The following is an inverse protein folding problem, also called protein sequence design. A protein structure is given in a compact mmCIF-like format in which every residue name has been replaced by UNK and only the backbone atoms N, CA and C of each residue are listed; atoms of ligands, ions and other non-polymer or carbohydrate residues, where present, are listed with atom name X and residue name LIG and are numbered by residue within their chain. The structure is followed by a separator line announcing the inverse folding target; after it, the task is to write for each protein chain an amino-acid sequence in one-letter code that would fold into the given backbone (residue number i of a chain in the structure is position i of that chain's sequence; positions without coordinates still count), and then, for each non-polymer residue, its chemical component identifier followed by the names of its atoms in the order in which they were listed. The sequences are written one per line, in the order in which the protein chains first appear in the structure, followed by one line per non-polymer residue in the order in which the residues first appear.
data_IF_217634972461
#
_entry.id   IF_217634972461
#
_cell.length_a   1.000
_cell.length_b   1.000
_cell.length_c   1.000
_cell.angle_alpha   90.00
_cell.angle_beta   90.00
_cell.angle_gamma   90.00
#
_symmetry.space_group_name_H-M   'P 1'
#
loop_
_entity.id
_entity.type
_entity.pdbx_description
1 polymer ?
2 polymer ?
3 non-polymer ?
4 non-polymer ?
5 water ?
#
# COMPACT_ATOMS: atom_id res chain seq x y z
N UNK A 1 -6.12 24.01 8.53
CA UNK A 1 -6.27 22.61 8.14
C UNK A 1 -5.57 21.69 9.11
N UNK A 2 -6.35 20.88 9.83
CA UNK A 2 -5.84 19.97 10.84
C UNK A 2 -5.20 18.74 10.20
N UNK A 3 -4.15 18.22 10.83
CA UNK A 3 -3.50 16.99 10.40
C UNK A 3 -3.37 16.05 11.60
N UNK A 4 -3.60 14.77 11.35
CA UNK A 4 -3.48 13.72 12.36
C UNK A 4 -2.33 12.79 11.98
N UNK A 5 -1.60 12.30 12.98
CA UNK A 5 -0.47 11.42 12.72
C UNK A 5 -0.29 10.46 13.88
N UNK A 6 -0.09 9.18 13.55
CA UNK A 6 0.10 8.14 14.54
C UNK A 6 1.59 7.93 14.83
N UNK A 7 1.88 7.57 16.08
CA UNK A 7 3.23 7.20 16.48
C UNK A 7 3.14 5.97 17.37
N UNK A 8 4.23 5.21 17.40
CA UNK A 8 4.28 4.01 18.20
C UNK A 8 5.01 2.89 17.50
N UNK A 9 5.19 1.76 18.19
CA UNK A 9 5.99 0.67 17.62
C UNK A 9 5.30 0.01 16.44
N UNK A 10 6.08 -0.23 15.40
CA UNK A 10 5.61 -1.04 14.29
C UNK A 10 5.69 -2.54 14.53
N UNK A 11 6.35 -2.95 15.61
CA UNK A 11 6.49 -4.36 15.96
C UNK A 11 6.19 -4.53 17.45
N UNK A 12 5.27 -5.43 17.76
CA UNK A 12 4.91 -5.75 19.13
C UNK A 12 4.81 -7.27 19.26
N UNK A 13 5.24 -7.79 20.42
CA UNK A 13 5.24 -9.22 20.64
C UNK A 13 3.86 -9.71 21.03
N UNK A 14 3.57 -11.00 20.79
CA UNK A 14 2.33 -11.57 21.31
C UNK A 14 2.30 -11.52 22.84
N UNK A 15 1.09 -11.40 23.39
CA UNK A 15 0.80 -11.21 24.80
C UNK A 15 1.26 -9.87 25.34
N UNK A 16 1.93 -9.05 24.52
CA UNK A 16 2.25 -7.69 24.91
C UNK A 16 1.09 -6.77 24.58
N UNK A 17 1.22 -5.51 25.00
CA UNK A 17 0.19 -4.50 24.78
C UNK A 17 0.61 -3.57 23.64
N UNK A 18 -0.31 -3.31 22.73
CA UNK A 18 -0.09 -2.37 21.63
C UNK A 18 -0.51 -0.97 22.08
N UNK A 19 0.43 -0.04 22.07
CA UNK A 19 0.19 1.34 22.47
C UNK A 19 0.43 2.25 21.28
N UNK A 20 -0.61 2.96 20.86
CA UNK A 20 -0.53 3.91 19.76
C UNK A 20 -1.00 5.29 20.23
N UNK A 21 -0.41 6.33 19.65
CA UNK A 21 -0.71 7.71 20.02
C UNK A 21 -0.95 8.53 18.75
N UNK A 22 -1.99 9.34 18.78
CA UNK A 22 -2.30 10.25 17.69
C UNK A 22 -2.00 11.67 18.15
N UNK A 23 -1.26 12.41 17.32
CA UNK A 23 -0.92 13.81 17.59
C UNK A 23 -1.74 14.68 16.64
N UNK A 24 -2.74 15.36 17.20
CA UNK A 24 -3.56 16.29 16.42
C UNK A 24 -2.84 17.63 16.41
N UNK A 25 -2.32 18.01 15.24
CA UNK A 25 -1.56 19.24 15.08
C UNK A 25 -2.30 20.21 14.19
N UNK A 26 -2.30 21.49 14.58
CA UNK A 26 -3.00 22.53 13.87
C UNK A 26 -4.36 22.87 14.44
N UNK A 27 -4.94 21.98 15.25
CA UNK A 27 -6.25 22.22 15.82
C UNK A 27 -6.29 21.79 17.27
N UNK A 28 -7.42 22.08 17.91
CA UNK A 28 -7.62 21.75 19.30
C UNK A 28 -8.38 20.43 19.42
N UNK A 29 -7.95 19.59 20.35
CA UNK A 29 -8.68 18.35 20.66
C UNK A 29 -9.86 18.63 21.59
N UNK A 30 -9.95 19.83 22.16
CA UNK A 30 -11.04 20.20 23.04
C UNK A 30 -12.20 20.84 22.27
N UNK A 31 -12.59 20.21 21.17
CA UNK A 31 -13.69 20.68 20.33
C UNK A 31 -14.87 19.72 20.45
N UNK A 32 -16.07 20.29 20.47
CA UNK A 32 -17.28 19.51 20.58
C UNK A 32 -17.86 19.01 19.28
N UNK A 33 -17.22 19.32 18.15
CA UNK A 33 -17.74 18.97 16.84
C UNK A 33 -17.24 17.62 16.34
N UNK A 34 -16.36 16.94 17.07
CA UNK A 34 -15.67 15.78 16.52
C UNK A 34 -15.56 14.66 17.54
N UNK A 35 -15.42 13.45 17.02
CA UNK A 35 -15.14 12.24 17.81
C UNK A 35 -13.78 11.71 17.37
N UNK A 36 -12.88 11.53 18.34
CA UNK A 36 -11.50 11.14 18.05
C UNK A 36 -11.42 9.61 18.01
N UNK A 37 -11.18 9.07 16.81
CA UNK A 37 -11.47 7.68 16.49
C UNK A 37 -10.22 6.93 16.05
N UNK A 38 -10.23 5.62 16.27
CA UNK A 38 -9.22 4.70 15.75
C UNK A 38 -9.88 3.70 14.81
N UNK A 39 -9.24 3.45 13.67
CA UNK A 39 -9.71 2.49 12.68
C UNK A 39 -8.51 1.71 12.16
N UNK A 40 -8.67 0.40 12.00
CA UNK A 40 -7.60 -0.44 11.48
C UNK A 40 -8.07 -1.12 10.19
N UNK A 41 -7.09 -1.59 9.41
CA UNK A 41 -7.36 -2.21 8.12
C UNK A 41 -6.38 -3.37 7.93
N UNK A 42 -6.91 -4.56 7.66
CA UNK A 42 -6.12 -5.76 7.48
C UNK A 42 -6.82 -6.64 6.47
N UNK A 43 -6.13 -7.61 5.87
CA UNK A 43 -6.78 -8.45 4.86
C UNK A 43 -7.83 -9.38 5.42
N UNK A 44 -7.70 -9.77 6.69
CA UNK A 44 -8.63 -10.73 7.27
C UNK A 44 -9.94 -10.15 7.75
N UNK A 45 -9.99 -8.83 8.01
CA UNK A 45 -11.21 -8.21 8.51
C UNK A 45 -11.45 -6.82 7.92
N UNK A 46 -10.80 -6.49 6.80
CA UNK A 46 -11.02 -5.22 6.11
C UNK A 46 -10.93 -3.99 6.99
N UNK A 47 -11.61 -2.92 6.59
CA UNK A 47 -11.69 -1.74 7.44
C UNK A 47 -12.56 -2.02 8.65
N UNK A 48 -12.03 -1.75 9.84
CA UNK A 48 -12.70 -2.09 11.09
C UNK A 48 -12.66 -0.90 12.03
N UNK A 49 -13.83 -0.43 12.45
CA UNK A 49 -13.92 0.65 13.42
C UNK A 49 -13.61 0.12 14.81
N UNK A 50 -12.63 0.73 15.47
CA UNK A 50 -12.18 0.25 16.77
C UNK A 50 -12.93 0.93 17.90
N UNK A 51 -13.10 2.24 17.82
CA UNK A 51 -13.69 3.00 18.90
C UNK A 51 -13.24 4.44 18.82
N UNK A 52 -13.81 5.25 19.70
CA UNK A 52 -13.49 6.67 19.71
C UNK A 52 -13.63 7.21 21.13
N UNK A 53 -13.29 8.49 21.29
CA UNK A 53 -13.37 9.17 22.57
C UNK A 53 -13.78 10.61 22.32
N UNK A 54 -14.68 11.12 23.16
CA UNK A 54 -15.12 12.51 23.08
C UNK A 54 -14.26 13.36 24.01
N UNK A 55 -14.17 14.65 23.69
CA UNK A 55 -13.34 15.54 24.49
C UNK A 55 -13.88 15.75 25.91
N UNK A 56 -15.07 15.22 26.21
CA UNK A 56 -15.61 15.21 27.55
C UNK A 56 -15.21 13.97 28.34
N UNK A 57 -14.49 13.04 27.72
CA UNK A 57 -13.97 11.87 28.41
C UNK A 57 -14.72 10.59 28.18
N UNK A 58 -15.71 10.57 27.29
CA UNK A 58 -16.56 9.41 27.07
C UNK A 58 -16.10 8.64 25.83
N UNK A 59 -16.09 7.32 25.95
CA UNK A 59 -15.65 6.42 24.89
C UNK A 59 -16.82 5.55 24.44
N UNK A 60 -16.53 4.54 23.61
CA UNK A 60 -17.58 3.65 23.13
C UNK A 60 -17.06 2.24 22.82
N UNK A 61 -16.05 2.14 21.95
CA UNK A 61 -15.37 0.88 21.61
C UNK A 61 -16.25 -0.07 20.80
N UNK A 62 -15.61 -0.88 19.94
CA UNK A 62 -16.32 -1.90 19.17
C UNK A 62 -16.54 -3.13 20.03
N UNK A 63 -17.76 -3.67 20.09
CA UNK A 63 -18.00 -4.86 20.92
C UNK A 63 -17.09 -6.05 20.60
N UNK A 64 -16.57 -6.14 19.38
CA UNK A 64 -15.64 -7.22 19.06
C UNK A 64 -14.30 -7.06 19.78
N UNK A 65 -13.95 -5.84 20.18
CA UNK A 65 -12.72 -5.56 20.91
C UNK A 65 -13.02 -4.95 22.28
N UNK A 66 -14.19 -5.28 22.83
CA UNK A 66 -14.63 -4.67 24.09
C UNK A 66 -13.67 -4.97 25.23
N UNK A 67 -13.07 -6.17 25.22
CA UNK A 67 -12.30 -6.61 26.38
C UNK A 67 -10.96 -5.88 26.48
N UNK A 68 -10.18 -5.88 25.40
CA UNK A 68 -8.78 -5.47 25.46
C UNK A 68 -8.56 -4.02 25.01
N UNK A 69 -9.59 -3.19 25.03
CA UNK A 69 -9.51 -1.86 24.46
C UNK A 69 -9.45 -0.79 25.53
N UNK A 70 -8.64 0.24 25.29
CA UNK A 70 -8.51 1.37 26.21
C UNK A 70 -8.10 2.58 25.37
N UNK A 71 -9.00 3.56 25.25
CA UNK A 71 -8.75 4.77 24.48
C UNK A 71 -8.77 5.96 25.44
N UNK A 72 -7.66 6.68 25.51
CA UNK A 72 -7.50 7.82 26.40
C UNK A 72 -7.33 9.09 25.58
N UNK A 73 -7.35 10.23 26.26
CA UNK A 73 -7.17 11.54 25.62
C UNK A 73 -6.30 12.40 26.51
N UNK A 74 -5.54 13.29 25.88
CA UNK A 74 -4.60 14.18 26.58
C UNK A 74 -4.74 15.57 25.94
N UNK A 75 -5.61 16.40 26.53
CA UNK A 75 -5.78 17.76 26.03
C UNK A 75 -4.54 18.62 26.22
N UNK A 76 -3.67 18.24 27.17
CA UNK A 76 -2.46 19.03 27.41
C UNK A 76 -1.49 18.93 26.24
N UNK A 77 -1.41 17.76 25.61
CA UNK A 77 -0.55 17.55 24.45
C UNK A 77 -1.34 17.44 23.15
N UNK A 78 -2.64 17.69 23.18
CA UNK A 78 -3.54 17.50 22.05
C UNK A 78 -3.33 16.13 21.42
N UNK A 79 -3.34 15.11 22.26
CA UNK A 79 -3.18 13.73 21.85
C UNK A 79 -4.33 12.90 22.37
N UNK A 80 -4.64 11.82 21.65
CA UNK A 80 -5.46 10.74 22.17
C UNK A 80 -4.81 9.43 21.76
N UNK A 81 -4.90 8.45 22.64
CA UNK A 81 -4.11 7.23 22.53
C UNK A 81 -4.99 6.00 22.42
N UNK A 82 -4.35 4.89 22.07
CA UNK A 82 -4.99 3.59 21.95
C UNK A 82 -4.13 2.55 22.64
N UNK A 83 -4.79 1.63 23.36
CA UNK A 83 -4.11 0.51 24.01
C UNK A 83 -4.88 -0.76 23.70
N UNK A 84 -4.20 -1.75 23.14
CA UNK A 84 -4.78 -3.05 22.82
C UNK A 84 -4.01 -4.12 23.56
N UNK A 85 -4.70 -4.88 24.40
CA UNK A 85 -4.05 -5.79 25.34
C UNK A 85 -3.86 -7.17 24.74
N UNK A 86 -2.77 -7.82 25.15
CA UNK A 86 -2.49 -9.24 24.85
C UNK A 86 -2.72 -9.55 23.37
N UNK A 87 -2.03 -8.80 22.52
CA UNK A 87 -2.27 -8.89 21.08
C UNK A 87 -1.91 -10.26 20.55
N UNK A 88 -2.51 -10.60 19.40
CA UNK A 88 -2.19 -11.81 18.66
C UNK A 88 -1.87 -11.41 17.22
N UNK A 89 -1.44 -12.40 16.44
CA UNK A 89 -1.13 -12.16 15.03
C UNK A 89 -2.35 -11.63 14.27
N UNK A 90 -3.56 -11.94 14.75
CA UNK A 90 -4.78 -11.43 14.13
C UNK A 90 -4.94 -9.93 14.30
N UNK A 91 -4.15 -9.30 15.15
CA UNK A 91 -4.18 -7.85 15.34
C UNK A 91 -3.20 -7.12 14.44
N UNK A 92 -2.44 -7.84 13.61
CA UNK A 92 -1.59 -7.21 12.61
C UNK A 92 -2.46 -6.47 11.60
N UNK A 93 -2.20 -5.16 11.46
CA UNK A 93 -3.03 -4.32 10.61
C UNK A 93 -2.36 -2.95 10.49
N UNK A 94 -2.91 -2.14 9.60
CA UNK A 94 -2.57 -0.73 9.51
C UNK A 94 -3.58 0.02 10.38
N UNK A 95 -3.09 0.80 11.34
CA UNK A 95 -3.93 1.52 12.28
C UNK A 95 -3.97 3.00 11.92
N UNK A 96 -5.17 3.56 11.86
CA UNK A 96 -5.39 4.97 11.56
C UNK A 96 -6.08 5.64 12.75
N UNK A 97 -5.66 6.85 13.06
CA UNK A 97 -6.45 7.73 13.92
C UNK A 97 -7.20 8.71 13.04
N UNK A 98 -8.47 8.92 13.34
CA UNK A 98 -9.41 9.56 12.44
C UNK A 98 -10.21 10.60 13.21
N UNK A 99 -10.53 11.71 12.54
CA UNK A 99 -11.47 12.70 13.08
C UNK A 99 -12.86 12.38 12.54
N UNK A 100 -13.81 12.18 13.45
CA UNK A 100 -15.18 11.83 13.10
C UNK A 100 -16.10 12.96 13.55
N UNK A 101 -16.74 13.62 12.60
CA UNK A 101 -17.74 14.62 12.94
C UNK A 101 -18.83 14.01 13.79
N UNK A 102 -19.34 14.78 14.75
CA UNK A 102 -20.46 14.30 15.56
C UNK A 102 -21.66 13.99 14.69
N UNK A 103 -21.81 14.70 13.57
CA UNK A 103 -22.85 14.38 12.60
C UNK A 103 -22.60 13.05 11.90
N UNK A 104 -21.38 12.52 11.97
CA UNK A 104 -21.10 11.20 11.44
C UNK A 104 -20.40 11.20 10.09
N UNK A 105 -19.10 11.45 10.09
CA UNK A 105 -18.30 11.44 8.86
C UNK A 105 -16.80 11.49 9.17
N UNK A 106 -16.05 10.49 8.69
CA UNK A 106 -14.61 10.44 8.90
C UNK A 106 -13.95 11.36 7.89
N UNK A 107 -13.85 12.65 8.24
CA UNK A 107 -13.42 13.65 7.28
C UNK A 107 -11.92 13.94 7.31
N UNK A 108 -11.20 13.48 8.32
CA UNK A 108 -9.74 13.61 8.38
C UNK A 108 -9.14 12.33 8.93
N UNK A 109 -8.26 11.70 8.17
CA UNK A 109 -7.55 10.49 8.59
C UNK A 109 -6.07 10.80 8.77
N UNK A 110 -5.42 10.06 9.65
CA UNK A 110 -3.98 10.00 9.67
C UNK A 110 -3.47 9.12 8.54
N UNK A 111 -2.16 9.22 8.28
CA UNK A 111 -1.59 8.43 7.21
C UNK A 111 -1.61 6.94 7.51
N UNK A 112 -1.74 6.56 8.77
CA UNK A 112 -1.74 5.15 9.14
C UNK A 112 -0.36 4.65 9.48
N UNK A 113 -0.32 3.64 10.35
CA UNK A 113 0.93 3.03 10.77
C UNK A 113 0.78 1.51 10.80
N UNK A 114 1.78 0.82 10.27
CA UNK A 114 1.74 -0.64 10.18
C UNK A 114 2.22 -1.25 11.49
N UNK A 115 1.43 -2.18 12.03
CA UNK A 115 1.75 -2.89 13.26
C UNK A 115 1.75 -4.38 12.96
N UNK A 116 2.89 -5.02 13.18
CA UNK A 116 3.02 -6.46 13.03
C UNK A 116 3.20 -7.11 14.39
N UNK A 117 2.38 -8.11 14.69
CA UNK A 117 2.50 -8.87 15.93
C UNK A 117 3.36 -10.09 15.63
N UNK A 118 4.54 -10.14 16.24
CA UNK A 118 5.51 -11.19 15.95
C UNK A 118 6.44 -11.37 17.13
N UNK A 119 6.89 -12.61 17.32
CA UNK A 119 7.89 -12.90 18.34
C UNK A 119 9.30 -12.56 17.88
N UNK A 120 9.51 -12.39 16.58
CA UNK A 120 10.81 -12.06 16.05
C UNK A 120 11.15 -10.60 16.33
N UNK A 121 12.45 -10.30 16.34
CA UNK A 121 12.92 -8.95 16.58
C UNK A 121 13.15 -8.23 15.25
N UNK A 122 13.19 -6.90 15.33
CA UNK A 122 13.38 -6.11 14.12
C UNK A 122 14.77 -6.34 13.54
N UNK A 123 14.88 -6.08 12.24
CA UNK A 123 16.17 -6.14 11.55
C UNK A 123 16.16 -5.09 10.44
N UNK A 124 17.23 -4.31 10.38
CA UNK A 124 17.38 -3.32 9.34
C UNK A 124 17.67 -3.96 7.99
N UNK A 125 17.34 -3.25 6.92
CA UNK A 125 17.52 -3.83 5.59
C UNK A 125 18.94 -3.70 5.08
N UNK A 126 19.32 -4.65 4.23
CA UNK A 126 20.52 -4.53 3.42
C UNK A 126 20.13 -3.95 2.06
N UNK A 127 20.94 -3.01 1.59
CA UNK A 127 20.66 -2.27 0.36
C UNK A 127 21.81 -2.50 -0.62
N UNK A 128 21.47 -3.02 -1.80
CA UNK A 128 22.46 -3.33 -2.82
C UNK A 128 22.06 -2.67 -4.14
N UNK A 129 23.03 -2.19 -4.90
CA UNK A 129 22.70 -1.41 -6.11
C UNK A 129 22.27 -2.30 -7.27
N UNK A 130 21.34 -1.76 -8.07
CA UNK A 130 20.92 -2.37 -9.33
C UNK A 130 21.44 -1.46 -10.43
N UNK A 131 22.66 -1.73 -10.88
CA UNK A 131 23.37 -0.83 -11.78
C UNK A 131 22.92 -1.02 -13.23
N UNK A 132 22.97 0.04 -14.04
CA UNK A 132 22.66 -0.02 -15.48
C UNK A 132 23.54 -1.01 -16.23
N UNK A 141 16.40 4.88 -23.08
CA UNK A 141 16.66 5.21 -21.68
C UNK A 141 17.35 4.05 -20.97
N UNK A 142 17.66 4.24 -19.69
CA UNK A 142 18.32 3.23 -18.88
C UNK A 142 17.58 3.06 -17.56
N UNK A 143 17.65 1.85 -17.02
CA UNK A 143 16.97 1.51 -15.78
C UNK A 143 18.00 1.18 -14.71
N UNK A 144 17.85 1.79 -13.54
CA UNK A 144 18.68 1.50 -12.38
C UNK A 144 17.79 1.43 -11.15
N UNK A 145 18.34 0.94 -10.04
CA UNK A 145 17.52 0.83 -8.85
C UNK A 145 18.32 0.33 -7.66
N UNK A 146 17.59 0.00 -6.60
CA UNK A 146 18.18 -0.45 -5.34
C UNK A 146 17.45 -1.71 -4.88
N UNK A 147 18.23 -2.69 -4.41
CA UNK A 147 17.70 -3.94 -3.89
C UNK A 147 17.67 -3.84 -2.37
N UNK A 148 16.46 -3.80 -1.80
CA UNK A 148 16.26 -3.65 -0.37
C UNK A 148 15.70 -4.96 0.17
N UNK A 149 16.47 -5.61 1.05
CA UNK A 149 16.10 -6.95 1.50
C UNK A 149 16.59 -7.17 2.93
N UNK A 150 16.19 -8.31 3.48
CA UNK A 150 16.68 -8.78 4.79
C UNK A 150 16.26 -7.84 5.91
N UNK A 151 14.96 -7.49 5.92
CA UNK A 151 14.43 -6.60 6.94
C UNK A 151 13.09 -7.14 7.42
N UNK A 152 12.70 -6.68 8.61
CA UNK A 152 11.44 -7.08 9.26
C UNK A 152 11.20 -6.15 10.45
N UNK A 153 9.96 -5.65 10.63
CA UNK A 153 8.81 -5.88 9.76
C UNK A 153 8.63 -4.80 8.69
N UNK A 154 7.51 -4.85 8.01
CA UNK A 154 7.12 -3.76 7.13
C UNK A 154 6.82 -2.52 7.96
N UNK A 155 6.96 -1.32 7.38
CA UNK A 155 7.38 -1.08 5.99
C UNK A 155 8.76 -0.44 5.86
N UNK A 156 9.12 -0.13 4.61
CA UNK A 156 10.34 0.58 4.28
C UNK A 156 10.00 1.65 3.24
N UNK A 157 10.48 2.87 3.48
CA UNK A 157 10.28 3.97 2.54
C UNK A 157 11.55 4.18 1.74
N UNK A 158 11.40 4.30 0.42
CA UNK A 158 12.52 4.52 -0.47
C UNK A 158 12.25 5.80 -1.26
N UNK A 159 13.17 6.75 -1.16
CA UNK A 159 13.15 7.96 -1.98
C UNK A 159 14.45 8.03 -2.77
N UNK A 160 14.43 8.82 -3.83
CA UNK A 160 15.59 8.96 -4.71
C UNK A 160 16.08 10.40 -4.69
N UNK A 161 17.36 10.57 -4.36
CA UNK A 161 17.99 11.89 -4.23
C UNK A 161 17.20 12.79 -3.28
N UNK A 162 16.78 12.21 -2.16
CA UNK A 162 16.12 12.94 -1.08
C UNK A 162 14.81 13.58 -1.54
N UNK A 163 14.12 12.94 -2.48
CA UNK A 163 12.84 13.44 -2.97
C UNK A 163 12.91 14.30 -4.21
N UNK A 164 14.12 14.70 -4.63
CA UNK A 164 14.22 15.50 -5.85
C UNK A 164 13.90 14.69 -7.09
N UNK A 165 14.11 13.38 -7.04
CA UNK A 165 13.81 12.48 -8.16
C UNK A 165 12.58 11.67 -7.81
N UNK A 166 11.47 11.97 -8.49
CA UNK A 166 10.20 11.29 -8.26
C UNK A 166 9.53 10.76 -9.51
N UNK A 167 9.82 11.31 -10.69
CA UNK A 167 9.19 10.86 -11.92
C UNK A 167 9.79 9.54 -12.38
N UNK A 168 8.91 8.61 -12.77
CA UNK A 168 9.34 7.30 -13.23
C UNK A 168 9.80 6.36 -12.14
N UNK A 169 9.69 6.73 -10.87
CA UNK A 169 10.11 5.88 -9.77
C UNK A 169 9.03 4.85 -9.49
N UNK A 170 9.43 3.60 -9.33
CA UNK A 170 8.53 2.52 -8.96
C UNK A 170 9.14 1.74 -7.81
N UNK A 171 8.46 1.77 -6.66
CA UNK A 171 8.84 0.97 -5.50
C UNK A 171 7.86 -0.19 -5.40
N UNK A 172 8.37 -1.40 -5.49
CA UNK A 172 7.49 -2.56 -5.62
C UNK A 172 7.10 -3.09 -4.25
N UNK A 173 5.92 -3.72 -4.17
CA UNK A 173 5.54 -4.40 -2.93
C UNK A 173 6.56 -5.45 -2.53
N UNK A 174 6.84 -5.53 -1.25
CA UNK A 174 7.81 -6.49 -0.76
C UNK A 174 7.24 -7.91 -0.82
N UNK A 175 8.12 -8.86 -1.13
CA UNK A 175 7.79 -10.26 -1.04
C UNK A 175 8.62 -10.88 0.07
N UNK A 176 8.21 -12.06 0.52
CA UNK A 176 8.92 -12.78 1.57
C UNK A 176 10.07 -13.58 0.99
N UNK A 177 11.17 -13.64 1.75
CA UNK A 177 12.29 -14.49 1.42
C UNK A 177 12.11 -15.84 2.11
N UNK A 178 13.04 -16.77 1.84
CA UNK A 178 13.02 -18.04 2.56
C UNK A 178 13.27 -17.83 4.04
N UNK A 179 14.05 -16.80 4.41
CA UNK A 179 14.32 -16.48 5.80
C UNK A 179 13.10 -15.96 6.54
N UNK A 180 12.03 -15.61 5.84
CA UNK A 180 10.90 -14.97 6.46
C UNK A 180 10.99 -13.47 6.53
N UNK A 181 12.11 -12.89 6.12
CA UNK A 181 12.26 -11.45 6.05
C UNK A 181 11.77 -10.95 4.69
N UNK A 182 11.64 -9.63 4.57
CA UNK A 182 11.07 -9.04 3.37
C UNK A 182 12.16 -8.65 2.38
N UNK A 183 11.73 -8.39 1.14
CA UNK A 183 12.63 -8.06 0.04
C UNK A 183 11.84 -7.32 -1.03
N UNK A 184 12.40 -6.22 -1.52
CA UNK A 184 11.78 -5.47 -2.59
C UNK A 184 12.85 -4.77 -3.41
N UNK A 185 12.41 -4.14 -4.49
CA UNK A 185 13.26 -3.29 -5.31
C UNK A 185 12.56 -1.96 -5.55
N UNK A 186 13.36 -0.90 -5.66
CA UNK A 186 12.89 0.40 -6.11
C UNK A 186 13.69 0.79 -7.34
N UNK A 187 13.00 0.99 -8.46
CA UNK A 187 13.66 1.28 -9.73
C UNK A 187 13.20 2.65 -10.22
N UNK A 188 14.02 3.21 -11.11
CA UNK A 188 13.69 4.47 -11.79
C UNK A 188 14.40 4.47 -13.13
N UNK A 189 13.69 4.94 -14.16
CA UNK A 189 14.27 5.06 -15.49
C UNK A 189 14.81 6.48 -15.69
N UNK A 190 15.96 6.56 -16.34
CA UNK A 190 16.62 7.85 -16.60
C UNK A 190 17.20 7.82 -18.01
N UNK A 191 17.41 9.00 -18.61
CA UNK A 191 18.09 9.04 -19.90
C UNK A 191 19.51 8.50 -19.80
N UNK A 192 19.92 7.76 -20.83
CA UNK A 192 21.22 7.10 -20.81
C UNK A 192 22.38 8.09 -20.78
N UNK A 193 22.16 9.34 -21.17
CA UNK A 193 23.22 10.33 -21.17
C UNK A 193 23.52 10.84 -19.76
N UNK A 194 22.53 10.83 -18.87
CA UNK A 194 22.73 11.33 -17.52
C UNK A 194 23.63 10.45 -16.68
N UNK A 195 23.99 9.25 -17.17
CA UNK A 195 24.80 8.33 -16.39
C UNK A 195 26.23 8.81 -16.19
N UNK A 196 26.71 9.70 -17.05
CA UNK A 196 28.07 10.19 -16.94
C UNK A 196 28.19 11.42 -16.05
N UNK A 197 27.07 12.09 -15.81
CA UNK A 197 27.08 13.35 -15.06
C UNK A 197 26.27 13.27 -13.76
N UNK A 198 25.04 12.78 -13.83
CA UNK A 198 24.17 12.78 -12.65
C UNK A 198 24.46 11.58 -11.75
N UNK A 199 24.47 11.83 -10.45
CA UNK A 199 24.58 10.78 -9.45
C UNK A 199 23.20 10.43 -8.92
N UNK A 200 22.97 9.15 -8.66
CA UNK A 200 21.68 8.66 -8.21
C UNK A 200 21.85 7.96 -6.87
N UNK A 201 21.18 8.48 -5.84
CA UNK A 201 21.22 7.93 -4.49
C UNK A 201 19.81 7.53 -4.11
N UNK A 202 19.65 6.30 -3.65
CA UNK A 202 18.38 5.84 -3.08
C UNK A 202 18.46 5.95 -1.57
N UNK A 203 17.42 6.52 -0.97
CA UNK A 203 17.37 6.79 0.46
C UNK A 203 16.39 5.80 1.10
N UNK A 204 16.94 4.81 1.80
CA UNK A 204 16.14 3.74 2.39
C UNK A 204 15.99 4.03 3.88
N UNK A 205 14.74 4.10 4.34
CA UNK A 205 14.43 4.36 5.74
C UNK A 205 13.56 3.22 6.27
N UNK A 206 13.99 2.64 7.39
CA UNK A 206 13.25 1.56 8.06
C UNK A 206 13.04 1.97 9.50
N UNK A 207 11.84 2.47 9.81
CA UNK A 207 11.56 2.99 11.13
C UNK A 207 11.57 1.93 12.23
N UNK A 208 10.98 0.74 12.05
CA UNK A 208 10.93 -0.22 13.17
C UNK A 208 12.30 -0.56 13.74
N UNK A 209 13.36 -0.47 12.94
CA UNK A 209 14.71 -0.67 13.42
C UNK A 209 15.51 0.62 13.50
N UNK A 210 14.90 1.75 13.15
CA UNK A 210 15.57 3.05 13.04
C UNK A 210 16.84 2.93 12.18
N UNK A 211 16.64 2.42 10.97
CA UNK A 211 17.73 2.18 10.03
C UNK A 211 17.55 3.07 8.82
N UNK A 212 18.58 3.86 8.51
CA UNK A 212 18.63 4.71 7.33
C UNK A 212 19.87 4.35 6.53
N UNK A 213 19.69 4.07 5.25
CA UNK A 213 20.78 3.67 4.37
C UNK A 213 20.69 4.48 3.08
N UNK A 214 21.73 5.24 2.78
CA UNK A 214 21.88 5.92 1.50
C UNK A 214 22.87 5.13 0.64
N UNK A 215 22.48 4.82 -0.59
CA UNK A 215 23.27 3.97 -1.46
C UNK A 215 23.45 4.63 -2.82
N UNK A 216 24.70 4.76 -3.25
CA UNK A 216 25.01 5.35 -4.55
C UNK A 216 25.00 4.27 -5.62
N UNK A 217 24.32 4.55 -6.72
CA UNK A 217 24.24 3.62 -7.85
C UNK A 217 25.03 4.22 -9.00
N UNK A 218 26.05 3.49 -9.45
CA UNK A 218 26.93 3.95 -10.51
C UNK A 218 27.08 2.86 -11.56
N UNK A 219 27.30 3.23 -12.84
CA UNK A 219 27.39 2.33 -13.99
C UNK A 219 28.28 1.11 -13.79
N UNK B 1 -26.05 -4.70 14.51
CA UNK B 1 -24.90 -5.12 13.73
C UNK B 1 -25.27 -5.27 12.25
N UNK B 2 -25.12 -4.18 11.51
CA UNK B 2 -25.53 -4.13 10.12
C UNK B 2 -24.48 -4.80 9.23
N UNK B 3 -24.94 -5.41 8.14
CA UNK B 3 -24.07 -6.02 7.15
C UNK B 3 -24.12 -5.19 5.87
N UNK B 4 -22.96 -4.69 5.44
CA UNK B 4 -22.85 -3.85 4.26
C UNK B 4 -22.27 -4.69 3.11
N UNK B 5 -23.05 -4.84 2.05
CA UNK B 5 -22.65 -5.61 0.88
C UNK B 5 -22.46 -4.67 -0.30
N UNK B 6 -21.25 -4.65 -0.86
CA UNK B 6 -20.94 -3.84 -2.01
C UNK B 6 -20.87 -4.71 -3.26
N UNK B 7 -21.27 -4.13 -4.41
CA UNK B 7 -21.31 -4.86 -5.66
C UNK B 7 -20.92 -3.92 -6.80
N UNK B 8 -20.00 -4.32 -7.68
CA UNK B 8 -19.26 -5.58 -7.55
C UNK B 8 -18.04 -5.44 -6.65
N UNK B 9 -17.31 -6.53 -6.41
CA UNK B 9 -16.10 -6.44 -5.60
C UNK B 9 -14.96 -5.75 -6.35
N UNK B 10 -14.99 -5.78 -7.68
CA UNK B 10 -14.02 -5.08 -8.50
C UNK B 10 -14.59 -4.91 -9.89
N UNK B 11 -14.05 -3.93 -10.62
CA UNK B 11 -14.46 -3.68 -11.99
C UNK B 11 -13.37 -2.90 -12.70
N UNK B 12 -13.40 -2.94 -14.03
CA UNK B 12 -12.53 -2.14 -14.87
C UNK B 12 -13.41 -1.43 -15.90
N UNK B 13 -13.20 -0.13 -16.06
CA UNK B 13 -13.96 0.65 -17.02
C UNK B 13 -13.02 1.62 -17.73
N UNK B 14 -13.42 2.00 -18.94
CA UNK B 14 -12.60 2.90 -19.74
C UNK B 14 -12.79 4.35 -19.31
N UNK B 15 -11.82 5.19 -19.69
CA UNK B 15 -11.88 6.60 -19.34
C UNK B 15 -13.10 7.23 -20.00
N UNK B 16 -13.87 8.00 -19.22
CA UNK B 16 -15.08 8.60 -19.69
C UNK B 16 -16.34 7.79 -19.46
N UNK B 17 -16.21 6.60 -18.88
CA UNK B 17 -17.37 5.75 -18.64
C UNK B 17 -18.08 6.16 -17.36
N UNK B 18 -19.38 5.87 -17.31
CA UNK B 18 -20.19 6.10 -16.11
C UNK B 18 -20.14 4.84 -15.26
N UNK B 19 -19.42 4.90 -14.14
CA UNK B 19 -19.26 3.77 -13.23
C UNK B 19 -20.29 3.89 -12.12
N UNK B 20 -20.90 2.76 -11.76
CA UNK B 20 -21.92 2.73 -10.72
C UNK B 20 -21.70 1.51 -9.84
N UNK B 21 -21.51 1.73 -8.54
CA UNK B 21 -21.35 0.66 -7.58
C UNK B 21 -22.45 0.80 -6.53
N UNK B 22 -22.87 -0.34 -5.97
CA UNK B 22 -24.00 -0.39 -5.06
C UNK B 22 -23.56 -0.87 -3.68
N UNK B 23 -24.27 -0.41 -2.67
CA UNK B 23 -24.05 -0.79 -1.28
C UNK B 23 -25.41 -1.11 -0.67
N UNK B 24 -25.59 -2.35 -0.23
CA UNK B 24 -26.86 -2.81 0.31
C UNK B 24 -26.73 -3.05 1.81
N UNK B 25 -27.45 -2.27 2.60
CA UNK B 25 -27.46 -2.45 4.04
C UNK B 25 -28.42 -3.58 4.42
N UNK B 26 -28.03 -4.35 5.44
CA UNK B 26 -28.86 -5.45 5.91
C UNK B 26 -30.11 -4.99 6.63
N UNK B 27 -30.30 -3.69 6.83
CA UNK B 27 -31.52 -3.14 7.38
C UNK B 27 -31.59 -1.66 7.01
N UNK B 28 -32.75 -1.06 7.25
CA UNK B 28 -32.96 0.34 6.90
C UNK B 28 -32.05 1.23 7.74
N UNK B 29 -31.30 2.11 7.08
CA UNK B 29 -30.38 3.01 7.75
C UNK B 29 -30.62 4.43 7.28
N UNK B 30 -31.80 4.68 6.69
CA UNK B 30 -32.16 6.00 6.17
C UNK B 30 -31.10 6.50 5.20
N UNK B 31 -30.50 7.65 5.51
CA UNK B 31 -29.40 8.19 4.74
C UNK B 31 -28.11 8.25 5.57
N UNK B 32 -28.01 7.38 6.58
CA UNK B 32 -26.82 7.31 7.42
C UNK B 32 -25.74 6.49 6.70
N UNK B 33 -25.23 7.05 5.60
CA UNK B 33 -24.36 6.32 4.70
C UNK B 33 -23.33 7.27 4.11
N UNK B 34 -22.06 6.89 4.18
CA UNK B 34 -20.97 7.69 3.64
C UNK B 34 -20.17 6.87 2.63
N UNK B 35 -19.52 7.57 1.71
CA UNK B 35 -18.68 6.95 0.68
C UNK B 35 -17.24 7.44 0.84
N UNK B 36 -16.30 6.51 0.74
CA UNK B 36 -14.89 6.81 0.87
C UNK B 36 -14.12 6.27 -0.33
N UNK B 37 -13.00 6.93 -0.63
CA UNK B 37 -12.11 6.55 -1.72
C UNK B 37 -10.72 6.35 -1.16
N UNK B 38 -10.14 5.18 -1.40
CA UNK B 38 -8.79 4.86 -0.94
C UNK B 38 -7.88 4.65 -2.14
N UNK B 39 -7.11 5.69 -2.47
CA UNK B 39 -6.11 5.58 -3.52
C UNK B 39 -4.96 4.69 -3.04
N UNK B 40 -4.15 4.15 -3.97
CA UNK B 40 -3.05 3.27 -3.56
C UNK B 40 -2.10 3.94 -2.58
N UNK B 41 -1.84 3.25 -1.46
CA UNK B 41 -0.92 3.72 -0.45
C UNK B 41 -1.43 4.85 0.43
N UNK B 42 -2.70 5.23 0.30
CA UNK B 42 -3.26 6.34 1.07
C UNK B 42 -4.35 5.82 2.00
N UNK B 43 -4.72 6.66 2.95
CA UNK B 43 -5.88 6.41 3.78
C UNK B 43 -7.16 6.78 3.04
N UNK B 44 -8.29 6.19 3.41
CA UNK B 44 -9.56 6.55 2.75
C UNK B 44 -9.84 8.04 2.90
N UNK B 45 -10.45 8.61 1.86
CA UNK B 45 -10.83 10.02 1.84
C UNK B 45 -12.33 10.15 1.69
N UNK B 46 -12.92 11.04 2.48
CA UNK B 46 -14.37 11.23 2.46
C UNK B 46 -14.77 11.94 1.17
N UNK B 47 -15.71 11.32 0.43
CA UNK B 47 -16.28 11.92 -0.76
C UNK B 47 -17.72 12.33 -0.60
N UNK B 48 -18.56 11.42 -0.09
CA UNK B 48 -19.99 11.65 0.05
C UNK B 48 -20.38 11.36 1.50
N UNK B 49 -21.10 12.31 2.12
CA UNK B 49 -21.71 12.10 3.42
C UNK B 49 -23.21 12.27 3.28
N UNK B 50 -23.95 11.72 4.25
CA UNK B 50 -25.42 11.74 4.25
C UNK B 50 -25.99 11.17 2.95
N UNK B 51 -25.32 10.13 2.44
CA UNK B 51 -25.76 9.34 1.28
C UNK B 51 -25.73 10.11 -0.04
N UNK B 52 -25.74 11.45 0.01
CA UNK B 52 -25.82 12.20 -1.24
C UNK B 52 -25.16 13.58 -1.19
N UNK B 53 -24.53 13.98 -0.09
CA UNK B 53 -23.93 15.31 0.01
C UNK B 53 -22.46 15.24 -0.41
N UNK B 54 -22.11 16.05 -1.40
CA UNK B 54 -20.74 16.10 -1.90
C UNK B 54 -19.86 16.89 -0.95
N UNK B 55 -18.71 16.33 -0.61
CA UNK B 55 -17.77 16.99 0.29
C UNK B 55 -17.07 18.14 -0.42
N UNK B 56 -16.78 19.18 0.34
CA UNK B 56 -16.06 20.33 -0.22
C UNK B 56 -14.66 19.92 -0.67
N UNK B 57 -14.25 20.42 -1.84
CA UNK B 57 -12.97 20.06 -2.40
C UNK B 57 -12.96 18.75 -3.15
N UNK B 58 -14.11 18.27 -3.59
CA UNK B 58 -14.22 17.01 -4.32
C UNK B 58 -14.77 17.31 -5.71
N UNK B 59 -14.23 16.70 -6.77
CA UNK B 59 -14.74 16.96 -8.12
C UNK B 59 -16.21 16.63 -8.24
N UNK B 60 -16.87 17.29 -9.20
CA UNK B 60 -18.31 17.15 -9.38
C UNK B 60 -18.70 15.81 -9.97
N UNK B 61 -17.77 15.08 -10.58
CA UNK B 61 -18.11 13.82 -11.23
C UNK B 61 -18.52 12.74 -10.22
N UNK B 62 -18.18 12.91 -8.95
CA UNK B 62 -18.60 11.99 -7.91
C UNK B 62 -19.96 12.41 -7.36
N UNK B 63 -20.77 11.41 -7.01
CA UNK B 63 -22.08 11.66 -6.44
C UNK B 63 -22.60 10.39 -5.80
N UNK B 64 -23.61 10.54 -4.95
CA UNK B 64 -24.26 9.41 -4.33
C UNK B 64 -25.75 9.66 -4.23
N UNK B 65 -26.49 8.58 -4.02
CA UNK B 65 -27.95 8.66 -3.91
C UNK B 65 -28.46 7.38 -3.27
N UNK B 66 -29.77 7.37 -3.00
CA UNK B 66 -30.41 6.25 -2.36
C UNK B 66 -30.71 6.50 -0.90
N UNK B 67 -31.64 5.72 -0.36
CA UNK B 67 -32.02 5.83 1.04
C UNK B 67 -32.64 4.52 1.48
N UNK B 68 -32.61 4.28 2.78
CA UNK B 68 -33.18 3.07 3.34
C UNK B 68 -32.21 1.89 3.34
N UNK B 69 -32.21 1.11 2.26
CA UNK B 69 -31.40 -0.11 2.20
C UNK B 69 -30.48 -0.19 0.99
N UNK B 70 -30.74 0.55 -0.08
CA UNK B 70 -29.93 0.47 -1.30
C UNK B 70 -29.35 1.84 -1.61
N UNK B 71 -28.04 1.88 -1.82
CA UNK B 71 -27.32 3.12 -2.11
C UNK B 71 -26.40 2.90 -3.30
N UNK B 72 -26.33 3.89 -4.19
CA UNK B 72 -25.53 3.80 -5.40
C UNK B 72 -24.53 4.94 -5.44
N UNK B 73 -23.26 4.60 -5.57
CA UNK B 73 -22.19 5.57 -5.80
C UNK B 73 -21.92 5.64 -7.30
N UNK B 74 -21.65 6.84 -7.81
CA UNK B 74 -21.55 7.04 -9.24
C UNK B 74 -20.40 7.98 -9.58
N UNK B 75 -19.64 7.61 -10.61
CA UNK B 75 -18.65 8.49 -11.23
C UNK B 75 -19.17 8.80 -12.63
N UNK B 76 -19.57 10.04 -12.85
CA UNK B 76 -20.18 10.42 -14.13
C UNK B 76 -19.23 10.16 -15.29
N UNK B 77 -17.97 10.55 -15.15
CA UNK B 77 -16.96 10.32 -16.18
C UNK B 77 -15.70 9.82 -15.49
N UNK B 78 -15.35 8.57 -15.72
CA UNK B 78 -14.18 7.97 -15.07
C UNK B 78 -12.91 8.62 -15.59
N UNK B 79 -12.04 9.01 -14.67
CA UNK B 79 -10.79 9.71 -14.96
C UNK B 79 -9.60 8.86 -14.56
N UNK B 80 -8.43 9.10 -15.16
CA UNK B 80 -7.27 8.24 -14.86
C UNK B 80 -6.90 8.18 -13.39
N UNK B 81 -7.01 9.29 -12.67
CA UNK B 81 -6.63 9.32 -11.25
C UNK B 81 -7.74 8.85 -10.33
N UNK B 82 -8.86 8.37 -10.87
CA UNK B 82 -9.96 7.86 -10.04
C UNK B 82 -9.76 6.40 -9.66
N UNK B 83 -8.61 5.80 -9.97
CA UNK B 83 -8.38 4.41 -9.59
C UNK B 83 -8.17 4.32 -8.09
N UNK B 84 -9.00 3.52 -7.43
CA UNK B 84 -8.97 3.37 -5.98
C UNK B 84 -9.95 2.27 -5.60
N UNK B 85 -9.95 1.91 -4.33
CA UNK B 85 -10.98 1.06 -3.76
C UNK B 85 -11.97 1.95 -3.00
N UNK B 86 -13.26 1.76 -3.26
CA UNK B 86 -14.30 2.61 -2.71
C UNK B 86 -15.08 1.84 -1.66
N UNK B 87 -15.34 2.48 -0.52
CA UNK B 87 -16.02 1.85 0.60
C UNK B 87 -17.26 2.66 0.96
N UNK B 88 -18.32 1.96 1.36
CA UNK B 88 -19.47 2.59 2.01
C UNK B 88 -19.39 2.34 3.51
N UNK B 89 -19.94 3.30 4.27
CA UNK B 89 -19.86 3.25 5.72
C UNK B 89 -21.16 3.76 6.32
N UNK B 90 -21.77 2.95 7.17
CA UNK B 90 -22.98 3.34 7.86
C UNK B 90 -22.64 3.94 9.22
N UNK B 91 -23.43 4.92 9.63
CA UNK B 91 -23.40 5.43 11.00
C UNK B 91 -24.79 5.42 11.60
N UNK B 92 -25.58 4.40 11.24
CA UNK B 92 -26.92 4.25 11.79
C UNK B 92 -26.87 3.99 13.29
N UNK B 93 -26.03 3.07 13.72
CA UNK B 93 -25.89 2.76 15.13
C UNK B 93 -24.52 2.12 15.35
N UNK B 94 -24.00 2.30 16.55
CA UNK B 94 -22.70 1.70 16.88
C UNK B 94 -22.83 0.18 16.94
N UNK B 95 -21.80 -0.56 16.49
CA UNK B 95 -20.54 -0.02 15.97
C UNK B 95 -20.64 0.42 14.51
N UNK B 96 -19.84 1.42 14.14
CA UNK B 96 -19.78 1.82 12.74
C UNK B 96 -19.05 0.76 11.92
N UNK B 97 -19.52 0.54 10.70
CA UNK B 97 -19.01 -0.55 9.89
C UNK B 97 -18.85 -0.10 8.45
N UNK B 98 -17.83 -0.66 7.79
CA UNK B 98 -17.56 -0.43 6.38
C UNK B 98 -18.01 -1.61 5.54
N UNK B 99 -18.11 -1.38 4.24
CA UNK B 99 -18.34 -2.45 3.30
C UNK B 99 -17.04 -3.14 2.92
N UNK B 100 -17.18 -4.19 2.11
CA UNK B 100 -16.02 -4.94 1.66
C UNK B 100 -15.13 -4.18 0.70
N UNK B 101 -15.67 -3.17 0.03
CA UNK B 101 -14.89 -2.36 -0.88
C UNK B 101 -15.06 -2.78 -2.32
N UNK B 102 -14.99 -1.80 -3.22
CA UNK B 102 -15.07 -2.03 -4.66
C UNK B 102 -13.82 -1.45 -5.29
N UNK B 103 -12.96 -2.31 -5.82
CA UNK B 103 -11.75 -1.86 -6.49
C UNK B 103 -12.08 -1.43 -7.91
N UNK B 104 -11.78 -0.17 -8.23
CA UNK B 104 -12.03 0.37 -9.55
C UNK B 104 -10.69 0.52 -10.26
N UNK B 105 -10.44 -0.36 -11.22
CA UNK B 105 -9.31 -0.23 -12.13
C UNK B 105 -9.78 0.31 -13.47
N UNK B 106 -8.82 0.62 -14.35
CA UNK B 106 -9.10 1.33 -15.58
C UNK B 106 -8.71 0.47 -16.77
N UNK B 107 -9.60 0.39 -17.76
CA UNK B 107 -9.30 -0.25 -19.03
C UNK B 107 -8.70 0.78 -19.98
N UNK B 108 -7.50 0.49 -20.47
CA UNK B 108 -6.83 1.33 -21.45
C UNK B 108 -6.33 0.46 -22.59
N UNK B 109 -5.70 1.09 -23.57
CA UNK B 109 -5.16 0.35 -24.71
C UNK B 109 -3.98 -0.50 -24.27
N UNK B 110 -3.71 -1.55 -25.05
CA UNK B 110 -2.61 -2.45 -24.73
C UNK B 110 -1.28 -1.71 -24.85
N UNK B 111 -0.35 -2.08 -23.98
CA UNK B 111 1.00 -1.50 -24.00
C UNK B 111 1.99 -2.59 -23.65
N UNK B 112 2.97 -2.80 -24.52
CA UNK B 112 4.01 -3.79 -24.24
C UNK B 112 4.98 -3.26 -23.20
N UNK B 113 5.51 -4.13 -22.35
CA UNK B 113 6.45 -3.68 -21.31
C UNK B 113 7.84 -3.45 -21.87
N UNK B 114 8.56 -2.57 -21.18
CA UNK B 114 10.01 -2.46 -21.35
C UNK B 114 10.67 -3.43 -20.37
N UNK B 115 11.50 -4.31 -20.90
CA UNK B 115 12.10 -5.39 -20.10
C UNK B 115 13.55 -5.08 -19.84
N UNK B 116 13.97 -5.28 -18.59
CA UNK B 116 15.36 -5.11 -18.17
C UNK B 116 15.71 -6.23 -17.20
N UNK B 117 16.91 -6.78 -17.34
CA UNK B 117 17.40 -7.83 -16.46
C UNK B 117 18.60 -7.28 -15.69
N UNK B 118 18.61 -7.52 -14.38
CA UNK B 118 19.68 -7.03 -13.51
C UNK B 118 20.38 -8.20 -12.85
N UNK B 119 21.65 -8.46 -13.16
CA UNK B 119 22.40 -9.46 -12.40
C UNK B 119 22.60 -9.01 -10.98
N UNK B 120 22.76 -9.93 -10.03
CA UNK B 120 23.02 -9.53 -8.65
C UNK B 120 24.36 -8.83 -8.53
N UNK B 121 24.38 -7.74 -7.78
CA UNK B 121 25.61 -6.99 -7.58
C UNK B 121 26.61 -7.82 -6.77
N UNK B 122 27.90 -7.54 -6.99
CA UNK B 122 28.94 -8.21 -6.22
C UNK B 122 28.80 -7.94 -4.72
N UNK B 123 28.14 -6.84 -4.35
CA UNK B 123 27.91 -6.55 -2.94
C UNK B 123 26.89 -7.51 -2.35
N UNK B 124 25.84 -7.84 -3.11
CA UNK B 124 24.87 -8.81 -2.63
C UNK B 124 25.49 -10.20 -2.49
N UNK B 125 26.33 -10.58 -3.45
CA UNK B 125 26.97 -11.89 -3.42
C UNK B 125 27.85 -12.04 -2.18
N UNK B 126 28.39 -10.93 -1.67
CA UNK B 126 29.18 -11.00 -0.45
C UNK B 126 28.33 -11.38 0.76
N UNK B 127 27.03 -11.05 0.73
CA UNK B 127 26.15 -11.45 1.83
C UNK B 127 25.80 -12.92 1.77
N UNK B 128 26.00 -13.57 0.62
CA UNK B 128 25.70 -14.98 0.46
C UNK B 128 24.47 -15.27 -0.38
N UNK B 129 23.72 -14.26 -0.78
CA UNK B 129 22.52 -14.42 -1.58
C UNK B 129 22.74 -13.87 -2.98
N UNK B 130 21.83 -14.22 -3.89
CA UNK B 130 21.91 -13.77 -5.28
C UNK B 130 20.50 -13.68 -5.83
N UNK B 131 20.01 -12.46 -6.03
CA UNK B 131 18.70 -12.20 -6.60
C UNK B 131 18.88 -11.65 -8.01
N UNK B 132 18.42 -12.41 -9.00
CA UNK B 132 18.41 -11.96 -10.39
C UNK B 132 17.06 -11.31 -10.64
N UNK B 133 17.05 -10.00 -10.93
CA UNK B 133 15.84 -9.21 -10.99
C UNK B 133 15.54 -8.88 -12.45
N UNK B 134 14.29 -9.08 -12.86
CA UNK B 134 13.82 -8.73 -14.18
C UNK B 134 12.69 -7.72 -14.05
N UNK B 135 12.82 -6.60 -14.77
CA UNK B 135 11.90 -5.47 -14.64
C UNK B 135 11.02 -5.34 -15.87
N UNK B 136 9.71 -5.29 -15.66
CA UNK B 136 8.72 -5.06 -16.71
C UNK B 136 8.08 -3.70 -16.41
N UNK B 137 8.32 -2.72 -17.29
CA UNK B 137 7.97 -1.33 -17.01
C UNK B 137 6.83 -0.86 -17.92
N UNK B 138 5.77 -0.34 -17.30
CA UNK B 138 4.74 0.45 -17.98
C UNK B 138 4.01 -0.37 -19.05
N UNK B 139 3.32 -1.40 -18.61
CA UNK B 139 2.56 -2.26 -19.52
C UNK B 139 1.10 -2.33 -19.09
N UNK B 140 0.27 -2.82 -20.01
CA UNK B 140 -1.13 -3.11 -19.76
C UNK B 140 -1.57 -4.15 -20.79
N UNK B 141 -2.34 -5.18 -20.41
CA UNK B 141 -2.93 -5.38 -19.08
C UNK B 141 -1.97 -5.90 -18.01
N UNK B 142 -2.50 -6.05 -16.80
CA UNK B 142 -1.70 -6.49 -15.66
C UNK B 142 -1.12 -7.89 -15.89
N UNK B 143 -1.85 -8.74 -16.60
CA UNK B 143 -1.42 -10.13 -16.80
C UNK B 143 -0.12 -10.19 -17.59
N UNK B 144 0.86 -10.91 -17.04
CA UNK B 144 2.14 -11.10 -17.67
C UNK B 144 2.72 -12.42 -17.20
N UNK B 145 3.44 -13.11 -18.10
CA UNK B 145 4.09 -14.37 -17.77
C UNK B 145 5.60 -14.18 -17.91
N UNK B 146 6.32 -14.43 -16.82
CA UNK B 146 7.77 -14.34 -16.80
C UNK B 146 8.32 -15.72 -16.46
N UNK B 147 9.08 -16.29 -17.39
CA UNK B 147 9.73 -17.58 -17.19
C UNK B 147 11.25 -17.39 -17.12
N UNK B 148 11.87 -18.01 -16.13
CA UNK B 148 13.31 -17.92 -15.94
C UNK B 148 14.00 -19.14 -16.53
N UNK B 149 15.09 -18.91 -17.25
CA UNK B 149 15.88 -19.97 -17.84
C UNK B 149 17.33 -19.82 -17.38
N UNK B 150 17.89 -20.89 -16.84
CA UNK B 150 19.27 -20.92 -16.36
C UNK B 150 19.99 -22.00 -17.17
N UNK B 151 20.88 -21.56 -18.07
CA UNK B 151 21.52 -22.45 -19.04
C UNK B 151 20.46 -23.21 -19.84
N UNK B 152 19.48 -22.46 -20.34
CA UNK B 152 18.38 -23.00 -21.14
C UNK B 152 17.59 -24.06 -20.38
N UNK B 153 17.46 -23.91 -19.07
CA UNK B 153 16.67 -24.80 -18.23
C UNK B 153 15.58 -24.00 -17.54
N UNK B 154 14.34 -24.37 -17.77
CA UNK B 154 13.21 -23.66 -17.18
C UNK B 154 13.23 -23.82 -15.65
N UNK B 155 13.02 -22.70 -14.96
CA UNK B 155 12.95 -22.70 -13.50
C UNK B 155 11.49 -22.67 -13.06
N UNK B 156 11.22 -23.26 -11.90
CA UNK B 156 9.87 -23.32 -11.38
C UNK B 156 9.91 -23.42 -9.86
N UNK B 157 9.19 -22.53 -9.19
CA UNK B 157 9.09 -22.54 -7.75
C UNK B 157 10.19 -21.81 -7.02
N UNK B 158 11.08 -21.11 -7.74
CA UNK B 158 12.18 -20.39 -7.12
C UNK B 158 12.21 -18.92 -7.52
N UNK B 159 11.08 -18.37 -7.94
CA UNK B 159 10.98 -16.95 -8.29
C UNK B 159 9.72 -16.36 -7.67
N UNK B 160 9.79 -15.06 -7.40
CA UNK B 160 8.67 -14.30 -6.86
C UNK B 160 8.43 -13.07 -7.72
N UNK B 161 7.17 -12.68 -7.82
CA UNK B 161 6.79 -11.52 -8.61
C UNK B 161 6.12 -10.48 -7.72
N UNK B 162 6.09 -9.25 -8.22
CA UNK B 162 5.59 -8.11 -7.47
C UNK B 162 5.23 -7.01 -8.46
N UNK B 163 4.00 -6.54 -8.41
CA UNK B 163 3.46 -5.60 -9.39
C UNK B 163 2.92 -4.37 -8.67
N UNK B 164 3.23 -3.19 -9.20
CA UNK B 164 2.73 -1.95 -8.63
C UNK B 164 1.23 -1.80 -8.92
N UNK B 165 0.59 -0.95 -8.12
CA UNK B 165 -0.78 -0.57 -8.43
C UNK B 165 -0.80 0.26 -9.71
N UNK B 166 -1.97 0.27 -10.36
CA UNK B 166 -2.08 0.93 -11.65
C UNK B 166 -1.80 2.41 -11.54
N UNK B 167 -1.00 2.93 -12.46
CA UNK B 167 -0.52 4.31 -12.37
C UNK B 167 -1.66 5.30 -12.57
N UNK B 168 -1.65 6.37 -11.79
CA UNK B 168 -2.73 7.35 -11.82
C UNK B 168 -2.66 8.30 -13.00
N UNK B 169 -1.58 8.26 -13.79
CA UNK B 169 -1.46 9.11 -14.98
C UNK B 169 -1.70 8.34 -16.26
N UNK B 170 -0.94 7.29 -16.52
CA UNK B 170 -1.03 6.54 -17.77
C UNK B 170 -1.74 5.20 -17.63
N UNK B 171 -2.22 4.86 -16.44
CA UNK B 171 -2.98 3.64 -16.18
C UNK B 171 -2.22 2.37 -16.52
N UNK B 172 -0.88 2.41 -16.45
CA UNK B 172 -0.06 1.24 -16.73
C UNK B 172 0.40 0.58 -15.43
N UNK B 173 0.91 -0.64 -15.56
CA UNK B 173 1.48 -1.38 -14.46
C UNK B 173 2.97 -1.57 -14.68
N UNK B 174 3.71 -1.71 -13.58
CA UNK B 174 5.10 -2.13 -13.61
C UNK B 174 5.26 -3.36 -12.73
N UNK B 175 6.07 -4.31 -13.18
CA UNK B 175 6.22 -5.58 -12.48
C UNK B 175 7.69 -5.86 -12.23
N UNK B 176 7.96 -6.60 -11.15
CA UNK B 176 9.31 -7.02 -10.79
C UNK B 176 9.29 -8.51 -10.50
N UNK B 177 10.12 -9.27 -11.23
CA UNK B 177 10.30 -10.69 -10.99
C UNK B 177 11.74 -10.93 -10.57
N UNK B 178 11.92 -11.63 -9.45
CA UNK B 178 13.24 -11.90 -8.90
C UNK B 178 13.45 -13.41 -8.79
N UNK B 179 14.58 -13.88 -9.32
CA UNK B 179 15.00 -15.27 -9.16
C UNK B 179 15.86 -15.35 -7.90
N UNK B 180 15.31 -15.94 -6.84
CA UNK B 180 15.95 -15.93 -5.53
C UNK B 180 16.83 -17.16 -5.38
N UNK B 181 18.14 -16.94 -5.34
CA UNK B 181 19.13 -18.01 -5.24
C UNK B 181 20.15 -17.67 -4.17
N UNK B 182 21.02 -18.64 -3.89
CA UNK B 182 22.19 -18.43 -3.05
C UNK B 182 23.40 -18.18 -3.94
N UNK B 183 24.46 -17.64 -3.32
CA UNK B 183 25.70 -17.41 -4.06
C UNK B 183 26.25 -18.70 -4.64
N UNK B 184 26.16 -19.80 -3.87
CA UNK B 184 26.69 -21.08 -4.31
C UNK B 184 25.98 -21.55 -5.58
N UNK B 185 24.65 -21.49 -5.59
CA UNK B 185 23.90 -21.95 -6.76
C UNK B 185 24.06 -21.00 -7.94
N UNK B 186 24.10 -19.69 -7.66
CA UNK B 186 24.17 -18.71 -8.74
C UNK B 186 25.48 -18.82 -9.52
N UNK B 187 26.58 -19.16 -8.86
CA UNK B 187 27.89 -19.22 -9.49
C UNK B 187 28.17 -20.55 -10.15
N UNK B 188 27.19 -21.45 -10.23
CA UNK B 188 27.36 -22.73 -10.90
C UNK B 188 26.89 -22.70 -12.35
N UNK B 189 26.45 -21.56 -12.86
CA UNK B 189 25.91 -21.46 -14.20
C UNK B 189 26.31 -20.12 -14.80
N UNK B 190 26.07 -19.97 -16.10
CA UNK B 190 26.49 -18.77 -16.83
C UNK B 190 25.31 -17.97 -17.38
N UNK B 191 24.38 -18.60 -18.08
CA UNK B 191 23.33 -17.90 -18.80
C UNK B 191 22.09 -17.81 -17.92
N UNK B 192 21.65 -16.58 -17.64
CA UNK B 192 20.45 -16.32 -16.86
C UNK B 192 19.50 -15.50 -17.73
N UNK B 193 18.37 -16.09 -18.12
CA UNK B 193 17.48 -15.53 -19.12
C UNK B 193 16.11 -15.23 -18.52
N UNK B 194 15.55 -14.10 -18.93
CA UNK B 194 14.21 -13.67 -18.51
C UNK B 194 13.33 -13.60 -19.76
N UNK B 195 12.37 -14.52 -19.87
CA UNK B 195 11.45 -14.59 -20.99
C UNK B 195 10.09 -14.06 -20.57
N UNK B 196 9.50 -13.19 -21.38
CA UNK B 196 8.27 -12.48 -21.05
C UNK B 196 7.22 -12.77 -22.11
N UNK B 197 6.04 -13.18 -21.67
CA UNK B 197 4.87 -13.31 -22.53
C UNK B 197 3.82 -12.31 -22.09
N UNK B 198 3.33 -11.50 -23.03
CA UNK B 198 2.39 -10.44 -22.72
C UNK B 198 1.49 -10.20 -23.92
N UNK B 199 0.29 -9.66 -23.65
CA UNK B 199 -0.69 -9.45 -24.70
C UNK B 199 -0.21 -8.44 -25.74
N UNK B 200 0.72 -7.57 -25.39
CA UNK B 200 1.24 -6.59 -26.31
C UNK B 200 2.46 -7.00 -27.11
N UNK B 201 3.01 -8.17 -26.83
CA UNK B 201 4.19 -8.67 -27.52
C UNK B 201 3.75 -9.76 -28.49
N UNK B 202 3.92 -9.51 -29.78
CA UNK B 202 3.56 -10.50 -30.79
C UNK B 202 4.36 -11.78 -30.61
N UNK B 203 5.66 -11.66 -30.35
CA UNK B 203 6.51 -12.78 -29.96
C UNK B 203 7.08 -12.52 -28.57
N UNK B 204 7.31 -13.57 -27.78
CA UNK B 204 7.91 -13.38 -26.45
C UNK B 204 9.26 -12.71 -26.53
N UNK B 205 9.61 -12.00 -25.46
CA UNK B 205 10.85 -11.23 -25.40
C UNK B 205 11.74 -11.87 -24.33
N UNK B 206 12.93 -12.28 -24.73
CA UNK B 206 13.93 -12.82 -23.81
C UNK B 206 15.02 -11.77 -23.59
N UNK B 207 15.35 -11.53 -22.32
CA UNK B 207 16.48 -10.70 -21.93
C UNK B 207 17.38 -11.54 -21.05
N UNK B 208 18.64 -11.72 -21.48
CA UNK B 208 19.56 -12.60 -20.80
C UNK B 208 20.91 -11.93 -20.63
N UNK B 209 21.79 -12.59 -19.89
CA UNK B 209 23.16 -12.15 -19.70
C UNK B 209 23.99 -13.36 -19.31
N UNK B 210 25.29 -13.27 -19.59
CA UNK B 210 26.24 -14.25 -19.07
C UNK B 210 26.78 -13.75 -17.73
N UNK B 211 26.93 -14.68 -16.78
CA UNK B 211 27.42 -14.33 -15.46
C UNK B 211 28.82 -13.73 -15.56
N UNK B 212 28.94 -12.45 -15.19
CA UNK B 212 30.22 -11.77 -15.28
C UNK B 212 30.25 -10.69 -16.34
N UNK B 213 29.90 -11.05 -17.58
CA UNK B 213 29.94 -10.12 -18.70
C UNK B 213 29.02 -8.92 -18.49
X LIG C 1 7.28 -1.01 1.24
X LIG D 1 19.88 1.84 15.51
X LIG E 1 -5.13 -4.10 3.82
X LIG E 1 -4.61 -3.35 2.75
X LIG E 1 -4.00 -4.89 4.47
X LIG E 1 -3.13 -4.01 5.13
X LIG E 1 -1.91 -4.59 5.47
X LIG E 1 -2.07 -5.45 6.73
X LIG E 1 -1.25 -6.58 6.63
X LIG F 1 -24.09 7.76 15.93
X LIG G 1 -0.40 2.68 5.35
X LIG G 1 0.97 2.83 5.05
X LIG G 1 -1.23 3.48 4.36
X LIG G 1 -1.37 2.75 3.17
X LIG G 1 -2.45 1.87 3.18
X LIG G 1 -2.70 1.35 1.76
X LIG G 1 -2.96 -0.02 1.80
#
# INVERSE_FOLDING_TARGET
QVQLQESGPGLVKPSETLSLTCTVSGGSVSSGDYYWTWIRQSPGKGLEWIGHIYYSGNTNYNPSLKSRLTISIDTSKTQFSLKLSSVTAADTAIYYCVRDRVTGAFDIWGQGTMVTVSSASTKGPSVFPLAPSSKSTSGGTAALGCQVEDYFPEPVTVSWNSGALTSGVHTFPAVLQSSGLYELSSVVTVPSSSLGTQTYICNVNHKPSNTKVDKKVEPKSC
DIQMTQSPSSLSASVGDRVTITCQASQDISNYLNWYQQKPGKAPKLLIYDASNLETGVPSRFSGSGSGTDFTFTISSLQPEDIATYFCQHFDHLPLAFGGGTKVEIKRTVAAPSVFIFPPSDEQLKSGRASVVCLLNNFYPREAKVQWKVDNALQSGNSQESVTEQDSKDSTYSLSSRLQLSKADYEKHKVYACEVTHQGLSSPVTKSFNRGEC
BR BR
BR BR
PEG C1 O1 C2 O2 C3 C4 O4
BR BR
PEG C1 O1 C2 O2 C3 C4 O4
#
